data_IF_839674021527
#
_entry.id   IF_839674021527
#
_cell.length_a   1.000
_cell.length_b   1.000
_cell.length_c   1.000
_cell.angle_alpha   90.00
_cell.angle_beta   90.00
_cell.angle_gamma   90.00
#
_symmetry.space_group_name_H-M   'P 1'
#
loop_
_entity.id
_entity.type
_entity.pdbx_description
1 polymer ?
#
# COMPACT_ATOMS: atom_id res chain seq x y z
N UNK A 1 8.18 -11.18 0.98
CA UNK A 1 8.50 -10.87 1.99
C UNK A 1 8.13 -11.79 3.37
N UNK A 2 7.30 -11.67 4.17
CA UNK A 2 6.85 -12.42 5.06
C UNK A 2 6.17 -13.96 4.97
N UNK A 3 5.20 -14.01 4.30
CA UNK A 3 4.80 -15.81 3.77
C UNK A 3 5.42 -16.16 2.50
N UNK A 4 6.66 -17.10 3.17
CA UNK A 4 7.45 -17.51 2.23
C UNK A 4 7.24 -18.62 1.21
N UNK A 5 5.65 -19.01 1.76
CA UNK A 5 5.08 -20.01 0.52
C UNK A 5 4.40 -19.38 -0.58
N UNK A 6 4.52 -18.13 -0.55
CA UNK A 6 3.70 -17.39 -1.33
C UNK A 6 4.72 -16.98 -2.96
N UNK A 7 3.98 -17.67 -3.63
CA UNK A 7 4.13 -17.47 -5.08
C UNK A 7 5.17 -16.16 -5.82
N UNK A 8 4.66 -15.06 -5.25
CA UNK A 8 5.41 -13.57 -5.14
C UNK A 8 6.34 -13.58 -4.29
N UNK A 9 6.09 -14.13 -3.48
CA UNK A 9 7.05 -14.02 -2.12
C UNK A 9 8.85 -13.53 -2.95
N UNK A 10 9.48 -14.04 -3.94
CA UNK A 10 10.60 -13.71 -4.23
C UNK A 10 10.71 -12.15 -4.75
N UNK A 11 9.87 -12.10 -5.48
CA UNK A 11 9.75 -11.13 -6.46
C UNK A 11 9.04 -9.54 -5.48
N UNK A 12 8.50 -9.82 -4.71
CA UNK A 12 7.88 -9.23 -3.76
C UNK A 12 9.35 -8.38 -2.11
N UNK A 13 10.01 -9.76 -2.39
CA UNK A 13 11.37 -9.41 -1.04
C UNK A 13 11.95 -8.42 -2.09
N UNK A 14 12.33 -8.56 -3.64
CA UNK A 14 13.74 -7.96 -4.23
C UNK A 14 13.02 -6.93 -4.91
N UNK A 15 11.90 -6.06 -5.08
CA UNK A 15 11.23 -5.42 -5.20
C UNK A 15 11.44 -3.97 -4.15
N UNK A 16 10.63 -4.52 -2.43
CA UNK A 16 10.55 -3.89 -1.21
C UNK A 16 12.43 -3.45 -1.47
N UNK A 17 13.43 -4.52 -1.45
CA UNK A 17 14.86 -4.05 -0.86
C UNK A 17 15.20 -3.56 -2.07
N UNK A 18 15.23 -3.46 -3.02
CA UNK A 18 15.18 -1.79 -4.37
C UNK A 18 14.58 -0.99 -3.66
N UNK A 19 13.17 -0.88 -3.27
CA UNK A 19 13.05 0.36 -2.70
C UNK A 19 13.90 0.94 -1.38
N UNK A 20 14.03 0.26 -0.45
CA UNK A 20 14.76 0.39 0.62
C UNK A 20 15.94 1.29 0.34
N UNK A 21 16.75 0.58 -0.44
CA UNK A 21 17.84 0.61 -1.13
C UNK A 21 18.19 2.30 -2.08
N UNK A 22 16.83 2.35 -2.18
CA UNK A 22 16.33 3.78 -2.93
C UNK A 22 16.19 5.15 -2.15
N UNK A 23 15.55 4.67 -0.66
CA UNK A 23 15.10 5.71 -0.33
C UNK A 23 14.06 5.84 -0.85
N UNK A 24 13.11 5.28 -1.25
CA UNK A 24 11.97 5.54 -1.90
C UNK A 24 10.74 5.81 -0.76
N UNK A 25 9.78 6.07 -1.48
CA UNK A 25 8.45 6.84 -0.17
C UNK A 25 7.60 6.02 -0.86
N UNK A 26 7.22 5.40 0.10
CA UNK A 26 6.37 4.09 0.25
C UNK A 26 5.12 4.91 0.92
N UNK A 27 3.84 4.87 0.59
CA UNK A 27 2.42 5.00 1.11
C UNK A 27 1.61 4.08 1.14
N UNK A 28 0.80 3.93 1.56
CA UNK A 28 0.11 2.62 2.31
C UNK A 28 -1.29 3.54 3.37
N UNK A 29 -1.70 2.56 3.21
CA UNK A 29 -3.36 3.15 4.21
C UNK A 29 -3.40 2.45 5.73
N UNK A 30 -3.93 2.71 6.92
CA UNK A 30 -4.10 1.99 7.84
C UNK A 30 -5.44 1.10 7.43
N UNK A 31 -6.43 1.14 6.49
CA UNK A 31 -7.15 0.08 5.90
C UNK A 31 -6.31 -1.04 4.93
N UNK A 32 -5.22 -0.88 3.96
CA UNK A 32 -4.34 -1.80 3.38
C UNK A 32 -4.02 -2.44 4.72
N UNK A 33 -3.66 -2.17 5.39
CA UNK A 33 -2.81 -2.74 6.63
C UNK A 33 -3.67 -3.65 7.26
N UNK A 34 -4.75 -3.45 7.89
CA UNK A 34 -5.94 -3.71 8.71
C UNK A 34 -6.15 -5.18 7.95
N UNK A 35 -6.60 -5.22 6.49
CA UNK A 35 -6.74 -6.23 5.65
C UNK A 35 -5.32 -7.21 5.36
N UNK A 36 -4.43 -6.56 5.59
CA UNK A 36 -3.14 -7.46 4.99
C UNK A 36 -2.67 -8.23 6.62
N UNK A 37 -3.20 -7.26 7.89
CA UNK A 37 -2.84 -7.89 9.32
C UNK A 37 -3.91 -9.39 9.32
N UNK A 38 -4.63 -8.98 8.92
CA UNK A 38 -6.34 -10.25 9.00
C UNK A 38 -6.02 -11.19 8.43
N UNK A 39 -5.49 -10.65 7.09
CA UNK A 39 -5.24 -11.93 5.85
C UNK A 39 -4.29 -12.74 6.49
N UNK A 40 -3.56 -12.25 6.37
CA UNK A 40 -1.82 -12.67 7.15
C UNK A 40 -2.51 -13.52 8.52
N UNK A 41 -3.33 -13.23 9.42
CA UNK A 41 -3.49 -13.81 10.81
C UNK A 41 -4.15 -15.10 10.36
N UNK A 42 -5.37 -15.35 9.71
CA UNK A 42 -6.21 -16.48 8.78
C UNK A 42 -4.99 -17.06 8.25
N UNK A 43 -4.36 -16.75 7.38
CA UNK A 43 -3.49 -17.58 6.38
C UNK A 43 -2.60 -18.37 6.95
N UNK A 44 -1.64 -17.55 7.66
CA UNK A 44 -0.08 -17.55 7.79
C UNK A 44 0.07 -18.38 9.34
N UNK A 45 -1.05 -17.33 9.99
CA UNK A 45 -0.57 -17.03 11.65
C UNK A 45 -0.73 -16.30 12.18
N UNK A 46 -0.40 -16.21 13.53
CA UNK A 46 -0.32 -14.81 14.52
C UNK A 46 0.78 -14.34 14.28
N UNK A 47 1.61 -15.07 14.68
CA UNK A 47 3.15 -14.80 14.03
C UNK A 47 3.69 -14.29 13.03
N UNK A 48 3.15 -14.16 11.85
CA UNK A 48 3.29 -13.77 10.90
C UNK A 48 2.87 -12.24 10.72
N UNK A 49 1.17 -12.04 10.76
CA UNK A 49 0.72 -11.13 11.11
C UNK A 49 1.76 -9.92 11.88
N UNK A 50 2.28 -10.08 13.29
CA UNK A 50 2.80 -9.59 14.25
C UNK A 50 4.15 -9.09 13.32
N UNK A 51 4.91 -9.99 13.13
CA UNK A 51 6.17 -9.50 12.14
C UNK A 51 5.88 -8.42 10.85
N UNK A 52 4.52 -8.55 10.51
CA UNK A 52 4.33 -7.85 9.24
C UNK A 52 4.18 -6.79 9.81
N UNK A 53 3.44 -6.17 10.55
CA UNK A 53 3.26 -5.28 11.54
C UNK A 53 4.70 -4.58 12.15
N UNK A 54 5.54 -5.01 12.71
CA UNK A 54 6.32 -4.67 13.68
C UNK A 54 7.67 -4.23 12.10
N UNK A 55 7.54 -4.65 11.40
CA UNK A 55 8.36 -4.38 9.72
C UNK A 55 7.99 -3.43 9.04
N UNK A 56 6.82 -3.31 9.06
CA UNK A 56 6.20 -1.97 8.63
C UNK A 56 6.36 -0.66 9.74
N UNK A 57 6.31 -0.84 10.92
CA UNK A 57 5.97 0.46 11.96
C UNK A 57 7.10 0.47 11.80
N UNK A 58 8.36 -0.04 11.70
CA UNK A 58 10.08 0.47 11.64
C UNK A 58 10.64 1.03 10.67
N UNK A 59 9.90 0.43 9.41
CA UNK A 59 10.11 1.53 8.28
C UNK A 59 10.36 2.52 8.50
N UNK A 60 11.32 3.00 7.64
CA UNK A 60 11.94 4.36 7.68
C UNK A 60 11.24 5.14 6.06
N UNK A 61 10.81 4.52 5.45
CA UNK A 61 10.90 4.77 4.34
C UNK A 61 8.79 4.99 3.84
N UNK A 62 8.58 4.48 5.08
CA UNK A 62 7.09 3.92 4.58
C UNK A 62 5.99 4.84 5.17
N UNK A 63 5.33 5.42 4.89
CA UNK A 63 4.14 6.47 5.17
C UNK A 63 2.50 5.70 5.57
N UNK A 64 2.37 5.94 6.44
CA UNK A 64 0.49 5.50 6.61
C UNK A 64 -0.04 6.55 7.11
N UNK A 65 -0.98 6.56 5.86
CA UNK A 65 -1.85 7.45 5.98
C UNK A 65 -3.25 7.02 6.59
N UNK A 66 -3.38 7.63 7.87
CA UNK A 66 -5.09 7.37 8.25
C UNK A 66 -5.79 7.63 7.09
N UNK A 67 -6.99 6.96 6.75
CA UNK A 67 -8.26 7.19 6.41
C UNK A 67 -9.10 7.78 6.88
N UNK A 68 -9.56 9.47 6.34
CA UNK A 68 -10.17 9.94 6.99
C UNK A 68 -12.02 10.35 6.40
N UNK A 69 -12.66 10.71 6.88
CA UNK A 69 -14.07 10.84 5.97
C UNK A 69 -14.07 11.63 4.80
N UNK A 70 -13.02 12.64 4.30
CA UNK A 70 -12.63 12.93 2.99
C UNK A 70 -12.20 11.77 2.30
N UNK A 71 -11.03 11.11 2.39
CA UNK A 71 -10.77 10.19 1.55
C UNK A 71 -11.44 9.30 1.27
N UNK A 72 -12.62 8.43 2.57
CA UNK A 72 -13.80 7.73 1.93
C UNK A 72 -14.39 8.13 0.88
N UNK A 73 -15.17 9.49 1.04
CA UNK A 73 -16.25 10.50 0.18
C UNK A 73 -15.72 10.05 -0.94
N UNK A 74 -14.70 10.53 -0.94
CA UNK A 74 -13.82 10.78 -2.45
C UNK A 74 -13.81 9.57 -3.11
N UNK A 75 -12.98 8.24 -2.20
CA UNK A 75 -13.46 7.02 -2.86
C UNK A 75 -14.70 6.46 -2.85
N UNK A 76 -15.63 6.59 -2.42
CA UNK A 76 -16.82 6.29 -2.63
C UNK A 76 -17.23 6.86 -4.09
N UNK A 77 -17.11 8.30 -4.14
CA UNK A 77 -17.22 9.04 -5.49
C UNK A 77 -16.66 7.80 -6.69
N UNK A 78 -15.37 7.64 -6.94
CA UNK A 78 -14.97 6.68 -7.48
C UNK A 78 -15.22 5.37 -7.58
N UNK A 79 -15.56 4.78 -6.37
CA UNK A 79 -16.34 3.52 -6.51
C UNK A 79 -17.17 3.38 -7.54
N UNK A 80 -18.27 4.52 -7.46
CA UNK A 80 -19.40 5.10 -7.77
C UNK A 80 -19.50 4.96 -9.38
N UNK A 81 -18.54 5.75 -10.06
CA UNK A 81 -18.23 5.47 -11.18
C UNK A 81 -17.24 4.59 -12.29
N UNK A 82 -17.10 3.85 -11.64
CA UNK A 82 -16.16 2.93 -12.09
C UNK A 82 -17.23 1.18 -11.36
N UNK A 83 -18.58 1.47 -12.21
CA UNK A 83 -19.21 -0.10 -12.26
C UNK A 83 -18.98 -1.25 -12.57
N UNK A 84 -18.07 -1.18 -13.81
CA UNK A 84 -17.61 -2.53 -14.34
C UNK A 84 -16.24 -3.11 -14.05
N UNK A 85 -15.80 -1.97 -13.50
CA UNK A 85 -14.49 -2.72 -13.30
C UNK A 85 -14.04 -3.26 -11.33
N UNK A 86 -14.36 -4.49 -11.22
CA UNK A 86 -14.42 -5.09 -10.10
C UNK A 86 -13.65 -4.54 -9.15
N UNK A 87 -13.68 -2.81 -8.80
CA UNK A 87 -12.86 -2.40 -7.56
C UNK A 87 -13.59 -3.01 -6.39
N UNK A 88 -12.72 -4.21 -5.82
CA UNK A 88 -12.81 -3.85 -4.16
C UNK A 88 -12.40 -2.82 -3.60
N UNK A 89 -13.47 -2.50 -2.73
CA UNK A 89 -14.08 -0.98 -1.87
C UNK A 89 -12.27 -0.42 -1.23
N UNK A 90 -11.68 -1.27 -1.43
CA UNK A 90 -10.46 -0.49 -0.34
C UNK A 90 -9.20 -0.30 -1.44
N UNK A 91 -9.06 -0.75 -2.98
CA UNK A 91 -8.47 -0.25 -3.99
C UNK A 91 -8.67 0.72 -4.27
N UNK A 92 -10.33 1.78 -4.14
CA UNK A 92 -10.16 2.86 -4.46
C UNK A 92 -9.69 3.92 -3.33
N UNK A 93 -9.65 4.07 -1.78
CA UNK A 93 -8.93 5.10 -1.36
C UNK A 93 -7.73 4.79 -1.94
N UNK A 94 -6.82 4.24 -1.97
CA UNK A 94 -5.28 4.16 -2.54
C UNK A 94 -5.59 5.03 -3.74
N UNK A 95 -6.70 4.97 -4.47
CA UNK A 95 -6.41 5.47 -5.51
C UNK A 95 -6.31 7.14 -5.48
N UNK A 96 -7.29 7.85 -4.87
CA UNK A 96 -7.95 9.18 -4.68
C UNK A 96 -6.65 10.07 -4.59
N UNK A 97 -5.84 9.74 -3.23
CA UNK A 97 -4.77 10.31 -3.11
C UNK A 97 -3.67 10.00 -4.35
N UNK A 98 -4.04 9.23 -5.66
CA UNK A 98 -2.99 9.06 -6.73
C UNK A 98 -3.30 9.43 -7.96
N UNK A 99 -4.22 10.61 -7.31
CA UNK A 99 -5.09 11.32 -8.59
C UNK A 99 -5.06 12.65 -8.56
N UNK A 100 -4.39 12.75 -6.99
CA UNK A 100 -4.76 14.24 -6.63
C UNK A 100 -3.04 14.90 -6.51
N UNK A 101 -2.39 14.13 -6.67
CA UNK A 101 -0.64 14.32 -6.53
C UNK A 101 0.00 14.05 -8.59
N UNK A 102 -0.05 15.38 -9.47
CA UNK A 102 0.31 15.45 -10.73
C UNK A 102 1.49 14.54 -10.84
N UNK A 103 1.68 14.04 -11.69
CA UNK A 103 2.89 13.49 -12.14
C UNK A 103 3.37 14.66 -13.12
N UNK A 104 3.97 15.48 -12.97
CA UNK A 104 4.65 17.23 -13.29
C UNK A 104 5.88 16.24 -14.10
N UNK A 105 5.62 15.72 -15.32
CA UNK A 105 6.82 15.20 -15.91
C UNK A 105 7.67 16.28 -16.50
N UNK A 106 8.53 16.84 -15.79
CA UNK A 106 9.29 17.58 -16.31
C UNK A 106 10.61 17.52 -16.09
N UNK A 107 12.02 16.82 -16.45
CA UNK A 107 13.27 17.54 -16.98
C UNK A 107 13.94 17.88 -15.81
N UNK A 108 15.07 17.03 -16.13
CA UNK A 108 16.31 17.13 -15.82
C UNK A 108 16.55 18.52 -16.13
N UNK A 109 17.63 19.22 -14.50
CA UNK A 109 18.38 20.07 -15.02
C UNK A 109 19.17 20.21 -13.49
N UNK A 110 20.43 19.89 -13.47
CA UNK A 110 21.51 19.88 -12.57
C UNK A 110 21.98 21.22 -12.84
N UNK A 111 22.43 21.70 -11.69
CA UNK A 111 23.35 22.88 -11.64
C UNK A 111 23.48 22.85 -9.64
#
# INVERSE_FOLDING_TARGET
MIDKSDDYHEAATKIYANLERRSAWLITSDYVIDETVTWLRYKVGHNAAVEFWNRLHNSKITEIIRVDAEIVTGAWKTFLKYSDRFLKRLQACSLSKMGEGSCDNRGIKVK
#
